data_IF_077518261585
#
_entry.id   IF_077518261585
#
_cell.length_a   1.000
_cell.length_b   1.000
_cell.length_c   1.000
_cell.angle_alpha   90.00
_cell.angle_beta   90.00
_cell.angle_gamma   90.00
#
_symmetry.space_group_name_H-M   'P 1'
#
loop_
_entity.id
_entity.type
_entity.pdbx_description
1 polymer ?
#
# COMPACT_ATOMS: atom_id res chain seq x y z
N UNK A 1 0.54 5.06 -21.38
CA UNK A 1 -0.28 4.19 -20.38
C UNK A 1 0.47 3.35 -19.47
N UNK A 2 -0.21 2.92 -18.62
CA UNK A 2 0.82 2.00 -17.51
C UNK A 2 -0.29 0.98 -17.30
N UNK A 3 0.59 -0.18 -16.97
CA UNK A 3 -0.66 -1.62 -16.23
C UNK A 3 0.72 -1.63 -15.41
N UNK A 4 0.35 -1.51 -13.94
CA UNK A 4 1.19 -1.93 -12.79
C UNK A 4 0.55 -3.12 -12.22
N UNK A 5 1.45 -3.81 -12.06
CA UNK A 5 0.75 -5.23 -11.22
C UNK A 5 1.91 -5.63 -9.78
N UNK A 6 0.98 -5.14 -8.24
CA UNK A 6 1.55 -5.30 -7.15
C UNK A 6 0.77 -6.65 -6.46
N UNK A 7 1.38 -6.84 -5.47
CA UNK A 7 1.01 -7.83 -4.49
C UNK A 7 -0.05 -7.00 -3.15
N UNK A 8 0.10 -6.03 -3.16
CA UNK A 8 -0.53 -5.26 -2.17
C UNK A 8 -1.65 -3.77 -2.94
N UNK A 9 -2.44 -3.29 -2.27
CA UNK A 9 -3.35 -2.33 -2.51
C UNK A 9 -2.64 -0.75 -2.87
N UNK A 10 -1.29 -0.59 -2.42
CA UNK A 10 -0.71 0.53 -2.55
C UNK A 10 0.45 0.56 -3.50
N UNK A 11 0.81 1.79 -4.32
CA UNK A 11 1.65 1.58 -5.10
C UNK A 11 3.05 2.14 -4.57
N UNK A 12 4.37 1.29 -5.08
CA UNK A 12 5.17 1.48 -4.85
C UNK A 12 6.04 0.15 -4.74
N UNK A 13 5.89 -1.14 -5.12
CA UNK A 13 6.74 -2.07 -5.56
C UNK A 13 5.68 -2.83 -6.35
N UNK A 14 5.65 -2.39 -7.65
CA UNK A 14 5.15 -2.73 -8.55
C UNK A 14 6.13 -3.22 -10.26
N UNK A 15 6.07 -3.91 -10.67
CA UNK A 15 5.82 -4.71 -11.60
C UNK A 15 5.40 -4.18 -12.73
N UNK A 16 5.97 -2.78 -13.54
CA UNK A 16 5.35 -2.22 -14.55
C UNK A 16 5.14 -2.19 -16.13
N UNK A 17 4.18 -2.77 -16.65
CA UNK A 17 4.44 -2.87 -18.10
C UNK A 17 3.86 -1.65 -18.73
N UNK A 18 4.86 -0.80 -19.63
CA UNK A 18 3.73 0.75 -20.08
C UNK A 18 3.85 0.87 -21.70
N UNK A 19 3.26 1.92 -21.81
CA UNK A 19 2.95 1.96 -23.28
C UNK A 19 3.41 3.62 -23.32
N UNK A 20 4.22 4.00 -24.20
CA UNK A 20 4.92 5.50 -24.34
C UNK A 20 5.02 5.79 -25.78
N UNK A 21 4.34 7.22 -26.27
CA UNK A 21 4.57 7.74 -27.41
C UNK A 21 5.04 9.27 -27.09
N UNK A 22 6.12 8.96 -28.01
CA UNK A 22 7.42 9.92 -27.87
C UNK A 22 7.11 11.22 -28.86
N UNK A 23 7.35 12.56 -28.50
CA UNK A 23 7.50 13.80 -28.95
C UNK A 23 8.09 13.41 -30.74
N UNK A 24 7.81 12.65 -31.94
CA UNK A 24 8.13 12.23 -32.83
C UNK A 24 8.67 10.89 -33.24
N UNK A 25 8.26 10.14 -32.28
CA UNK A 25 9.15 8.87 -32.53
C UNK A 25 7.83 7.55 -32.50
N UNK A 26 8.26 6.12 -33.34
CA UNK A 26 7.20 5.55 -33.40
C UNK A 26 6.65 5.05 -31.80
N UNK A 27 5.25 4.46 -31.32
CA UNK A 27 4.86 3.88 -30.11
C UNK A 27 6.01 2.67 -29.53
N UNK A 28 6.57 3.14 -28.29
CA UNK A 28 7.68 1.90 -27.68
C UNK A 28 7.05 1.20 -26.25
N UNK A 29 6.78 -0.11 -25.88
CA UNK A 29 6.03 -0.81 -24.62
C UNK A 29 7.80 -0.92 -24.35
N UNK A 30 7.17 -1.01 -22.67
CA UNK A 30 8.85 -0.98 -21.47
C UNK A 30 8.77 -1.62 -20.42
N UNK A 31 8.98 -2.45 -20.00
CA UNK A 31 9.12 -2.52 -18.42
C UNK A 31 9.99 -1.39 -17.65
N UNK A 32 8.80 -1.50 -16.48
CA UNK A 32 9.86 -0.54 -15.25
C UNK A 32 9.35 -1.40 -13.80
N UNK A 33 10.32 -0.89 -12.82
CA UNK A 33 9.61 -1.01 -11.45
C UNK A 33 9.41 0.38 -11.23
N UNK A 34 8.29 0.45 -10.35
CA UNK A 34 7.54 1.00 -9.33
C UNK A 34 8.32 1.12 -8.13
N UNK A 35 9.49 1.47 -7.44
CA UNK A 35 10.17 2.03 -5.92
C UNK A 35 10.20 3.00 -5.30
N UNK A 36 9.03 2.88 -3.94
CA UNK A 36 8.66 3.75 -3.41
C UNK A 36 7.96 4.87 -4.36
N UNK A 37 8.65 5.60 -4.52
CA UNK A 37 7.77 7.08 -5.24
C UNK A 37 8.40 7.22 -6.81
N UNK A 38 9.42 6.28 -7.57
CA UNK A 38 10.14 6.45 -7.76
C UNK A 38 10.29 5.22 -9.48
N UNK A 39 10.10 5.43 -10.30
CA UNK A 39 9.75 4.75 -11.63
C UNK A 39 11.12 4.58 -11.97
N UNK A 40 11.54 3.21 -12.22
CA UNK A 40 13.18 2.55 -12.81
C UNK A 40 12.67 1.47 -13.75
N UNK A 41 13.46 2.39 -15.00
CA UNK A 41 13.38 1.79 -16.10
C UNK A 41 14.75 0.51 -15.95
N UNK A 42 14.70 -0.49 -17.40
CA UNK A 42 15.80 -1.39 -17.51
C UNK A 42 16.83 -0.56 -17.82
N UNK A 43 17.74 -0.28 -17.28
CA UNK A 43 19.59 0.28 -17.87
C UNK A 43 20.49 -0.52 -17.95
N UNK A 44 20.38 -2.09 -17.79
CA UNK A 44 21.63 -3.22 -18.29
C UNK A 44 21.25 -3.74 -19.35
N UNK A 45 22.36 -4.04 -20.16
CA UNK A 45 22.05 -4.69 -21.41
C UNK A 45 21.58 -5.87 -21.25
N UNK A 46 21.80 -6.65 -20.18
CA UNK A 46 21.24 -8.08 -20.11
C UNK A 46 19.64 -7.98 -19.44
N UNK A 47 19.03 -6.99 -18.73
CA UNK A 47 17.30 -6.15 -18.34
C UNK A 47 16.90 -6.11 -19.77
N UNK A 48 17.76 -5.34 -20.44
CA UNK A 48 17.05 -4.72 -22.22
C UNK A 48 16.80 -6.19 -23.22
N UNK A 49 17.87 -6.77 -23.26
CA UNK A 49 17.71 -8.29 -23.83
C UNK A 49 16.68 -9.11 -23.42
N UNK A 50 16.23 -8.72 -22.15
CA UNK A 50 15.24 -9.98 -21.59
C UNK A 50 13.76 -8.88 -21.64
N UNK A 51 13.50 -7.59 -21.47
CA UNK A 51 12.96 -6.70 -22.09
C UNK A 51 12.25 -7.18 -23.42
N UNK A 52 13.05 -6.71 -24.36
CA UNK A 52 12.75 -7.77 -25.83
C UNK A 52 12.31 -8.94 -26.58
N UNK A 53 13.01 -9.84 -25.62
CA UNK A 53 12.44 -11.65 -25.91
C UNK A 53 11.01 -11.64 -24.93
N UNK A 54 10.78 -10.65 -24.00
CA UNK A 54 9.53 -10.90 -23.09
C UNK A 54 8.15 -9.84 -23.53
N UNK A 55 8.46 -8.75 -24.23
CA UNK A 55 7.16 -7.76 -24.58
C UNK A 55 7.61 -7.57 -25.91
N UNK A 56 6.20 -7.61 -26.79
CA UNK A 56 6.29 -7.16 -28.29
C UNK A 56 5.36 -6.44 -28.54
N UNK A 57 5.51 -5.13 -28.72
CA UNK A 57 3.97 -4.26 -29.00
C UNK A 57 3.55 -4.46 -30.07
N UNK A 58 2.45 -5.25 -30.33
CA UNK A 58 1.45 -5.53 -31.15
C UNK A 58 0.67 -4.21 -32.16
N UNK A 59 -0.02 -3.34 -31.56
CA UNK A 59 -0.60 -2.22 -31.76
C UNK A 59 -0.48 -1.21 -30.78
N UNK A 60 -0.41 -0.21 -31.37
CA UNK A 60 -0.47 1.50 -30.64
C UNK A 60 -1.37 2.23 -31.34
N UNK A 61 -2.09 3.11 -30.83
CA UNK A 61 -2.85 4.42 -31.54
C UNK A 61 -3.10 5.04 -30.52
N UNK A 62 -2.90 6.55 -31.03
CA UNK A 62 -3.38 7.53 -29.55
C UNK A 62 -3.35 8.94 -30.76
N UNK A 63 -5.45 8.86 -30.58
CA UNK A 63 -5.77 10.34 -31.31
C UNK A 63 -6.90 10.73 -30.12
N UNK A 64 -7.96 11.40 -30.78
CA UNK A 64 -8.47 12.34 -29.62
C UNK A 64 -9.30 11.49 -29.22
N UNK A 65 -9.37 10.30 -29.40
CA UNK A 65 -10.68 8.95 -28.69
C UNK A 65 -10.21 8.87 -27.66
N UNK A 66 -8.75 8.59 -27.25
CA UNK A 66 -7.83 8.23 -26.75
C UNK A 66 -6.52 8.09 -26.72
N UNK A 67 -6.05 7.08 -26.10
CA UNK A 67 -4.86 5.51 -26.24
C UNK A 67 -5.22 4.21 -26.35
N UNK A 68 -4.85 3.87 -27.04
CA UNK A 68 -4.81 2.58 -27.27
C UNK A 68 -4.08 1.68 -27.35
N UNK A 69 -3.25 0.17 -26.33
CA UNK A 69 -2.23 -0.17 -26.91
C UNK A 69 -2.65 -1.68 -26.39
N UNK A 70 -2.03 -2.54 -27.17
CA UNK A 70 -2.19 -3.89 -27.85
C UNK A 70 -0.62 -4.64 -27.56
N UNK A 71 -0.21 -5.20 -26.56
CA UNK A 71 1.29 -5.74 -26.08
C UNK A 71 1.18 -6.88 -26.23
N UNK A 72 1.86 -8.50 -26.40
CA UNK A 72 2.79 -9.37 -25.47
C UNK A 72 3.02 -9.10 -24.80
N UNK A 73 3.20 -9.96 -23.43
CA UNK A 73 3.72 -9.89 -22.76
C UNK A 73 3.98 -11.72 -22.11
N UNK A 74 5.46 -12.23 -22.00
CA UNK A 74 5.05 -13.73 -21.05
C UNK A 74 5.63 -13.67 -20.04
N UNK A 75 4.73 -14.22 -18.88
CA UNK A 75 4.94 -14.57 -17.56
C UNK A 75 6.09 -15.31 -17.23
N UNK A 76 7.19 -14.09 -16.52
CA UNK A 76 8.30 -14.80 -15.92
C UNK A 76 8.65 -15.78 -15.08
N UNK A 77 9.24 -16.65 -14.65
CA UNK A 77 9.22 -17.54 -13.04
C UNK A 77 10.57 -16.27 -12.15
N UNK A 78 10.19 -15.28 -12.00
CA UNK A 78 10.84 -14.59 -11.44
C UNK A 78 12.64 -14.23 -11.81
N UNK A 79 12.73 -14.79 -13.09
CA UNK A 79 14.38 -15.05 -13.39
C UNK A 79 14.48 -13.31 -14.07
N UNK A 80 13.63 -12.55 -14.49
CA UNK A 80 14.15 -11.53 -14.91
C UNK A 80 13.54 -10.19 -13.69
N UNK A 81 14.28 -9.03 -13.26
CA UNK A 81 13.93 -8.27 -12.59
C UNK A 81 12.99 -7.52 -12.69
N UNK A 82 12.58 -7.36 -14.14
CA UNK A 82 11.49 -6.16 -14.77
C UNK A 82 10.42 -6.52 -14.97
N UNK A 83 10.59 -7.91 -15.42
CA UNK A 83 9.09 -8.35 -16.17
C UNK A 83 8.07 -8.97 -14.73
N UNK A 84 6.71 -8.80 -15.13
CA UNK A 84 5.80 -9.27 -14.01
C UNK A 84 5.96 -11.11 -14.22
N UNK A 85 5.47 -11.66 -12.59
CA UNK A 85 5.18 -13.04 -12.70
C UNK A 85 3.70 -12.58 -12.50
N UNK A 86 3.13 -13.19 -13.96
CA UNK A 86 1.33 -13.18 -14.18
C UNK A 86 0.99 -14.28 -13.42
N UNK A 87 1.34 -15.63 -13.21
CA UNK A 87 0.84 -16.60 -12.49
C UNK A 87 0.60 -16.59 -11.12
N UNK A 88 0.70 -15.71 -10.56
CA UNK A 88 0.19 -15.04 -9.28
C UNK A 88 -1.28 -13.81 -9.32
N UNK A 89 -1.69 -14.14 -7.81
CA UNK A 89 -3.33 -13.29 -7.66
C UNK A 89 -2.73 -11.69 -7.32
N UNK A 90 -2.45 -11.31 -8.39
CA UNK A 90 -2.18 -9.60 -7.78
C UNK A 90 -3.35 -8.22 -8.19
N UNK A 91 -3.27 -7.35 -7.49
CA UNK A 91 -3.90 -6.23 -8.02
C UNK A 91 -3.21 -5.48 -8.97
N UNK A 92 -3.99 -4.96 -9.87
CA UNK A 92 -3.74 -4.42 -11.20
C UNK A 92 -4.01 -3.08 -11.12
N UNK A 93 -2.71 -2.18 -11.43
CA UNK A 93 -3.14 -0.61 -11.24
C UNK A 93 -3.03 -0.25 -12.83
N UNK A 94 -3.97 0.63 -13.12
CA UNK A 94 -3.89 1.19 -14.66
C UNK A 94 -3.92 2.89 -14.54
N UNK A 95 -2.97 3.04 -15.16
CA UNK A 95 -2.57 4.56 -15.18
C UNK A 95 -2.14 5.21 -16.45
N UNK A 96 -2.63 6.41 -16.47
CA UNK A 96 -2.33 7.48 -17.39
C UNK A 96 -1.37 8.68 -17.01
N UNK A 97 -0.56 8.90 -17.89
CA UNK A 97 0.37 9.81 -17.33
C UNK A 97 1.71 10.31 -18.52
N UNK A 98 2.51 11.44 -18.52
CA UNK A 98 3.42 11.78 -19.27
C UNK A 98 4.66 10.92 -18.46
N UNK A 99 5.47 10.29 -19.86
CA UNK A 99 6.69 9.41 -19.42
C UNK A 99 7.50 10.52 -19.99
N UNK A 100 9.28 10.54 -19.11
CA UNK A 100 9.95 11.33 -18.76
C UNK A 100 11.13 10.92 -19.17
N UNK A 101 11.45 11.19 -20.48
CA UNK A 101 12.63 10.49 -21.53
C UNK A 101 12.41 9.48 -22.51
N UNK A 102 11.04 9.21 -22.54
CA UNK A 102 10.44 8.01 -23.02
C UNK A 102 10.22 6.25 -22.87
N UNK A 103 11.11 6.62 -21.12
CA UNK A 103 11.42 5.28 -20.48
C UNK A 103 10.56 5.49 -19.50
N UNK A 104 10.96 6.26 -18.27
CA UNK A 104 10.46 6.95 -17.27
C UNK A 104 9.49 7.13 -17.31
N UNK A 105 8.20 6.90 -16.23
CA UNK A 105 7.29 7.20 -15.74
C UNK A 105 7.37 8.20 -14.77
N UNK A 106 6.31 9.65 -15.16
CA UNK A 106 6.13 10.62 -14.29
C UNK A 106 4.56 10.67 -13.60
N UNK A 107 4.75 10.87 -12.39
CA UNK A 107 3.60 10.98 -11.47
C UNK A 107 2.70 11.38 -11.56
N UNK A 108 1.68 10.39 -11.77
CA UNK A 108 -0.35 10.36 -12.05
C UNK A 108 -0.42 11.47 -11.38
N UNK A 109 -2.04 11.88 -11.57
CA UNK A 109 -2.50 12.71 -10.98
C UNK A 109 -2.93 11.95 -9.01
N UNK A 110 -3.16 13.33 -8.12
CA UNK A 110 -3.10 12.48 -6.88
C UNK A 110 -5.03 13.05 -6.69
N UNK A 111 -5.56 13.62 -7.99
CA UNK A 111 -6.79 14.27 -7.39
C UNK A 111 -7.62 13.09 -8.00
N UNK A 112 -8.41 12.67 -7.07
CA UNK A 112 -9.17 11.60 -7.47
C UNK A 112 -10.56 11.85 -8.35
N UNK A 113 -10.78 13.20 -8.61
CA UNK A 113 -11.42 13.94 -9.96
C UNK A 113 -10.97 13.56 -11.19
N UNK A 114 -9.32 13.94 -11.07
CA UNK A 114 -8.99 13.77 -12.68
C UNK A 114 -9.20 12.02 -13.39
N UNK A 115 -9.01 12.58 -14.75
CA UNK A 115 -9.08 11.41 -15.46
C UNK A 115 -7.98 10.82 -15.62
N UNK A 116 -6.72 11.75 -14.80
CA UNK A 116 -5.55 11.04 -15.09
C UNK A 116 -5.57 10.26 -13.45
N UNK A 117 -6.62 10.20 -13.10
CA UNK A 117 -6.40 8.99 -11.86
C UNK A 117 -5.98 7.94 -11.81
N UNK A 118 -5.05 7.16 -11.37
CA UNK A 118 -4.84 5.75 -11.30
C UNK A 118 -5.98 5.16 -10.84
N UNK A 119 -6.86 3.81 -11.66
CA UNK A 119 -7.74 2.72 -11.22
C UNK A 119 -6.89 1.55 -10.75
N UNK A 120 -7.50 0.96 -9.87
CA UNK A 120 -6.81 0.10 -8.86
C UNK A 120 -7.73 -1.09 -8.73
N UNK A 121 -7.37 -2.06 -8.95
CA UNK A 121 -8.66 -3.27 -8.54
C UNK A 121 -9.14 -3.64 -7.03
N UNK A 122 -9.99 -3.85 -6.97
CA UNK A 122 -10.76 -4.34 -5.47
C UNK A 122 -10.52 -4.83 -4.87
N UNK A 123 -9.69 -6.35 -5.92
CA UNK A 123 -9.68 -7.42 -5.82
C UNK A 123 -8.37 -8.21 -6.33
N UNK A 124 -7.60 -9.06 -5.66
CA UNK A 124 -6.58 -9.43 -6.61
C UNK A 124 -7.01 -10.42 -7.80
N UNK A 125 -6.13 -10.24 -9.19
CA UNK A 125 -6.86 -11.19 -10.36
C UNK A 125 -5.55 -11.73 -10.56
N UNK A 126 -5.54 -13.17 -11.05
CA UNK A 126 -4.69 -13.77 -11.88
C UNK A 126 -4.99 -13.61 -14.00
N UNK A 127 -3.88 -12.60 -14.24
CA UNK A 127 -4.05 -12.62 -15.53
C UNK A 127 -4.09 -14.55 -16.53
N UNK A 128 -3.44 -15.07 -15.85
CA UNK A 128 -3.00 -16.04 -16.59
C UNK A 128 -3.89 -17.87 -16.01
N UNK A 129 -4.88 -17.71 -15.34
CA UNK A 129 -6.02 -18.28 -15.16
C UNK A 129 -6.54 -18.27 -16.23
N UNK A 130 -6.74 -19.21 -17.24
CA UNK A 130 -7.59 -19.26 -18.04
C UNK A 130 -8.76 -20.71 -17.89
N UNK A 131 -10.34 -20.02 -17.00
CA UNK A 131 -10.85 -20.68 -17.00
C UNK A 131 -11.59 -21.94 -17.69
N UNK A 132 -11.32 -23.35 -17.89
CA UNK A 132 -11.67 -24.13 -18.70
C UNK A 132 -13.68 -24.02 -18.86
N UNK A 133 -14.44 -24.67 -19.51
CA UNK A 133 -15.70 -24.55 -19.90
C UNK A 133 -16.39 -25.02 -18.51
N UNK A 134 -17.02 -24.28 -17.53
CA UNK A 134 -18.38 -24.73 -16.46
C UNK A 134 -19.19 -24.86 -17.32
N UNK A 135 -19.61 -26.38 -17.05
CA UNK A 135 -21.11 -27.20 -17.33
C UNK A 135 -21.82 -26.21 -16.53
N UNK A 136 -23.34 -25.87 -16.88
CA UNK A 136 -24.32 -25.17 -16.36
C UNK A 136 -25.22 -25.80 -15.70
N UNK A 137 -25.12 -25.58 -14.43
CA UNK A 137 -25.99 -26.28 -13.09
C UNK A 137 -27.41 -26.52 -13.34
N UNK A 138 -27.27 -28.26 -13.69
CA UNK A 138 -28.44 -28.58 -13.40
C UNK A 138 -28.66 -28.53 -11.93
N UNK A 139 -30.03 -28.34 -12.03
CA UNK A 139 -31.08 -28.26 -10.51
C UNK A 139 -30.33 -27.00 -9.35
N UNK A 140 -31.41 -26.22 -10.17
CA UNK A 140 -32.01 -25.25 -8.36
C UNK A 140 -32.34 -25.92 -7.27
N UNK A 141 -31.13 -25.74 -6.64
CA UNK A 141 -31.08 -25.81 -5.09
C UNK A 141 -30.42 -24.15 -4.34
N UNK A 142 -31.28 -23.42 -4.29
CA UNK A 142 -30.98 -22.02 -3.47
C UNK A 142 -29.73 -21.47 -3.48
N UNK A 143 -28.99 -21.33 -4.32
CA UNK A 143 -27.57 -20.33 -4.07
C UNK A 143 -27.53 -19.19 -2.84
N UNK A 144 -27.13 -19.89 -1.89
CA UNK A 144 -26.81 -18.21 -1.00
C UNK A 144 -26.02 -17.35 -1.27
N UNK A 145 -26.49 -15.95 -1.56
CA UNK A 145 -25.65 -15.14 -1.66
C UNK A 145 -24.30 -14.69 -0.97
N UNK A 146 -23.43 -15.53 -0.92
CA UNK A 146 -22.99 -14.89 -0.07
C UNK A 146 -21.58 -13.91 -0.67
N UNK A 147 -21.77 -12.37 -0.12
CA UNK A 147 -21.91 -11.28 -0.14
C UNK A 147 -19.87 -11.34 0.11
N UNK A 148 -19.25 -11.19 -0.94
CA UNK A 148 -17.73 -11.14 -1.01
C UNK A 148 -17.44 -10.14 0.45
N UNK A 149 -16.91 -10.33 1.28
CA UNK A 149 -16.57 -9.35 2.69
C UNK A 149 -15.66 -8.50 2.48
N UNK A 150 -16.59 -7.19 2.09
CA UNK A 150 -15.91 -5.54 1.68
C UNK A 150 -15.03 -5.22 3.05
N UNK A 151 -13.87 -5.06 2.94
CA UNK A 151 -12.46 -4.66 3.73
C UNK A 151 -13.31 -3.93 4.64
N UNK A 152 -13.92 -4.16 6.00
CA UNK A 152 -14.02 -3.49 7.14
C UNK A 152 -13.78 -1.83 7.31
N UNK A 153 -12.82 -1.42 6.93
CA UNK A 153 -12.47 -0.17 6.23
C UNK A 153 -11.87 -0.01 5.19
N UNK A 154 -12.71 0.88 4.48
CA UNK A 154 -12.72 2.22 2.95
C UNK A 154 -11.17 2.56 2.79
N UNK A 155 -10.88 1.87 1.26
CA UNK A 155 -9.11 2.32 1.26
C UNK A 155 -8.92 3.89 1.46
N UNK A 156 -10.29 4.71 1.20
CA UNK A 156 -10.41 6.27 1.49
C UNK A 156 -10.19 6.34 2.44
N UNK A 157 -11.08 6.25 3.67
CA UNK A 157 -11.14 5.89 4.82
C UNK A 157 -9.39 5.77 5.32
N UNK A 158 -8.66 5.04 4.86
CA UNK A 158 -7.27 4.79 5.58
C UNK A 158 -5.76 5.79 4.88
N UNK A 159 -6.48 6.28 3.72
CA UNK A 159 -5.89 7.44 3.17
C UNK A 159 -6.06 8.63 3.85
N UNK A 160 -7.31 9.16 4.19
CA UNK A 160 -7.86 10.34 5.02
C UNK A 160 -7.24 10.03 6.59
N UNK A 161 -7.27 8.92 6.93
CA UNK A 161 -6.79 8.32 8.38
C UNK A 161 -5.03 9.20 8.18
N UNK A 162 -4.97 8.34 7.39
CA UNK A 162 -3.05 8.86 7.54
C UNK A 162 -2.76 10.17 7.03
N UNK A 163 -3.79 11.55 6.31
CA UNK A 163 -3.52 12.12 6.58
C UNK A 163 -3.60 13.02 7.67
N UNK A 164 -5.13 13.30 8.13
CA UNK A 164 -5.09 13.48 9.99
C UNK A 164 -4.67 13.36 10.16
N UNK A 165 -4.01 12.15 10.59
CA UNK A 165 -2.42 11.85 11.78
C UNK A 165 -1.37 12.51 11.22
N UNK A 166 -0.85 12.75 10.00
CA UNK A 166 -0.13 13.74 9.60
C UNK A 166 0.00 15.00 10.27
N UNK A 167 -1.40 16.24 9.74
CA UNK A 167 -2.12 16.91 10.54
C UNK A 167 -2.14 17.30 11.90
N UNK A 168 -2.86 16.28 12.61
CA UNK A 168 -2.44 16.38 14.45
C UNK A 168 -0.78 16.16 14.52
N UNK A 169 0.13 15.49 14.11
CA UNK A 169 1.43 15.52 14.45
C UNK A 169 2.05 17.29 13.79
N UNK A 170 1.89 17.43 13.23
CA UNK A 170 2.24 18.72 12.80
C UNK A 170 1.73 19.39 13.83
N UNK A 171 0.57 19.52 14.15
CA UNK A 171 -0.30 20.54 14.88
C UNK A 171 0.07 20.06 17.08
N UNK A 172 0.39 19.41 17.20
CA UNK A 172 0.86 18.71 18.18
C UNK A 172 1.91 19.39 18.87
N UNK A 173 2.93 19.32 17.61
CA UNK A 173 4.35 19.60 17.35
C UNK A 173 4.44 21.18 17.58
N UNK A 174 3.49 21.83 16.88
CA UNK A 174 3.39 23.24 17.19
C UNK A 174 3.63 23.90 18.47
N UNK A 175 2.44 23.17 19.31
CA UNK A 175 1.58 23.14 20.35
C UNK A 175 2.48 23.10 21.40
N UNK A 176 3.67 21.60 21.15
CA UNK A 176 4.30 21.18 22.67
C UNK A 176 5.60 22.43 22.69
N UNK A 177 6.48 22.37 21.07
CA UNK A 177 7.74 23.49 21.36
C UNK A 177 7.03 24.39 21.12
N UNK A 178 5.86 25.29 21.18
CA UNK A 178 5.75 26.54 22.17
C UNK A 178 5.97 26.69 23.49
N UNK A 179 4.89 25.41 24.00
CA UNK A 179 4.97 25.59 25.31
C UNK A 179 6.00 25.18 26.26
N UNK A 180 7.26 24.14 25.29
CA UNK A 180 8.15 24.15 26.53
C UNK A 180 8.89 25.30 26.39
N UNK A 181 9.04 26.02 24.89
CA UNK A 181 9.80 27.48 25.37
C UNK A 181 9.01 28.67 26.29
N UNK A 182 7.69 28.85 26.09
CA UNK A 182 7.30 29.32 26.96
C UNK A 182 7.50 29.06 28.89
N UNK A 183 7.27 27.90 28.74
CA UNK A 183 8.00 27.33 30.05
C UNK A 183 8.92 27.30 30.54
N UNK A 184 10.24 27.24 29.48
CA UNK A 184 11.93 27.68 29.67
C UNK A 184 12.33 29.43 30.04
N UNK A 185 11.46 30.13 29.20
CA UNK A 185 11.52 31.76 29.61
C UNK A 185 10.41 32.36 31.09
N UNK A 186 9.16 32.05 31.17
CA UNK A 186 8.66 32.34 31.93
C UNK A 186 8.31 31.31 33.13
N UNK A 187 8.43 30.55 33.01
CA UNK A 187 8.07 29.93 34.41
C UNK A 187 9.62 29.19 35.32
N UNK A 188 10.47 29.70 34.68
CA UNK A 188 12.24 28.84 35.35
C UNK A 188 12.34 29.10 36.78
N UNK A 189 11.22 29.98 37.60
CA UNK A 189 11.96 30.54 38.88
C UNK A 189 11.06 29.47 39.77
N UNK A 190 10.00 28.43 39.20
CA UNK A 190 8.62 28.15 39.79
C UNK A 190 8.83 26.30 40.08
N UNK A 191 10.02 25.67 39.45
CA UNK A 191 10.50 24.57 39.27
C UNK A 191 11.97 24.27 40.69
N UNK A 192 11.23 23.10 40.94
CA UNK A 192 12.23 22.57 41.77
C UNK A 192 14.03 22.79 42.08
N UNK A 193 14.41 23.76 42.98
CA UNK A 193 16.06 23.94 42.97
C UNK A 193 17.06 22.37 43.16
N UNK A 194 16.45 21.74 43.02
CA UNK A 194 17.27 20.68 42.74
C UNK A 194 17.50 20.36 41.70
N UNK A 195 19.15 20.32 41.41
CA UNK A 195 20.59 20.48 40.36
C UNK A 195 21.18 18.95 40.41
N UNK A 196 20.41 17.56 39.88
CA UNK A 196 21.61 16.70 39.32
C UNK A 196 22.54 17.25 38.15
N UNK A 197 23.45 16.92 38.56
CA UNK A 197 24.91 17.32 37.78
C UNK A 197 24.68 18.84 37.45
N UNK A 198 24.40 19.42 38.69
CA UNK A 198 24.22 21.20 38.29
C UNK A 198 23.71 21.92 37.41
N UNK A 199 22.48 21.34 37.09
CA UNK A 199 21.49 21.67 35.92
C UNK A 199 20.44 20.91 36.70
N UNK A 200 18.85 21.70 36.39
CA UNK A 200 17.79 21.74 37.17
C UNK A 200 17.29 20.97 36.10
N UNK A 201 16.32 19.47 37.49
CA UNK A 201 15.57 18.93 36.53
C UNK A 201 14.35 18.78 35.22
N UNK A 202 13.98 20.23 34.99
CA UNK A 202 13.12 20.68 34.44
C UNK A 202 13.67 20.53 33.26
N UNK A 203 15.23 21.56 33.08
CA UNK A 203 15.97 21.61 32.28
C UNK A 203 16.46 20.28 31.18
N UNK A 204 16.69 19.03 32.09
CA UNK A 204 16.79 17.92 31.71
C UNK A 204 15.66 17.21 30.81
N UNK A 205 14.79 16.99 31.38
CA UNK A 205 13.26 16.64 30.88
C UNK A 205 12.80 17.25 29.55
N UNK A 206 12.53 18.35 30.00
CA UNK A 206 12.44 19.60 28.77
C UNK A 206 13.35 19.43 27.38
N UNK A 207 14.25 19.42 27.61
CA UNK A 207 15.53 19.20 26.67
C UNK A 207 15.13 17.88 25.94
N UNK A 208 15.97 16.82 26.53
CA UNK A 208 14.91 15.51 25.91
C UNK A 208 14.02 15.52 25.23
N UNK A 209 12.46 15.63 25.48
CA UNK A 209 11.77 16.05 25.16
C UNK A 209 11.49 17.02 24.08
N UNK A 210 12.29 17.91 23.55
CA UNK A 210 12.23 18.69 22.58
C UNK A 210 13.12 18.22 21.74
N UNK A 211 14.07 17.53 21.85
CA UNK A 211 14.66 16.78 20.80
C UNK A 211 14.06 15.99 20.38
N UNK A 212 13.43 14.24 21.46
CA UNK A 212 12.83 13.85 20.43
C UNK A 212 11.22 14.44 19.81
N UNK A 213 10.96 15.29 19.82
CA UNK A 213 9.74 15.94 19.02
C UNK A 213 10.30 16.62 18.07
N UNK A 214 11.76 17.24 17.99
CA UNK A 214 12.38 17.38 16.50
C UNK A 214 12.72 16.02 15.98
N UNK A 215 13.33 15.35 16.44
CA UNK A 215 13.42 14.05 15.55
C UNK A 215 12.66 13.55 15.02
N UNK A 216 11.45 13.10 15.85
CA UNK A 216 10.60 12.25 15.35
C UNK A 216 9.75 12.79 14.04
N UNK A 217 9.36 13.95 13.58
CA UNK A 217 9.17 14.53 12.39
C UNK A 217 10.55 14.17 11.09
N UNK A 218 11.30 14.72 11.82
CA UNK A 218 12.86 14.55 10.40
C UNK A 218 13.08 13.30 10.32
N UNK A 219 12.52 11.90 11.20
CA UNK A 219 12.57 10.16 10.88
C UNK A 219 11.35 10.32 10.29
N UNK A 220 10.31 10.43 10.06
CA UNK A 220 9.07 10.41 9.30
C UNK A 220 9.34 11.25 7.96
N UNK A 221 9.96 12.11 8.07
CA UNK A 221 10.37 12.17 6.25
C UNK A 221 10.96 11.80 5.38
N UNK A 222 11.75 10.64 6.68
CA UNK A 222 13.19 9.81 5.81
C UNK A 222 12.76 8.88 6.18
N UNK A 223 11.71 8.32 6.19
CA UNK A 223 11.28 7.15 5.99
C UNK A 223 11.66 6.40 4.93
N UNK A 224 12.16 4.95 4.97
CA UNK A 224 12.67 4.34 3.86
C UNK A 224 11.66 3.57 2.83
N UNK A 225 12.03 3.44 1.81
CA UNK A 225 10.90 2.85 0.94
C UNK A 225 11.19 1.07 1.24
N UNK A 226 9.57 0.64 0.53
CA UNK A 226 8.86 -0.23 0.63
C UNK A 226 9.33 -1.76 0.99
N UNK A 227 10.38 -1.85 0.48
CA UNK A 227 10.92 -3.32 -0.39
C UNK A 227 12.50 -3.24 0.34
N UNK A 228 12.72 -2.46 0.90
CA UNK A 228 14.49 -2.38 1.84
C UNK A 228 13.66 -3.40 2.93
N UNK A 229 14.92 -3.76 3.26
CA UNK A 229 14.86 -4.68 4.59
C UNK A 229 15.15 -3.94 6.11
N UNK A 230 15.63 -2.54 5.57
CA UNK A 230 15.19 -1.60 7.46
C UNK A 230 14.25 -0.73 7.50
N UNK A 231 12.52 -1.47 6.49
CA UNK A 231 11.58 -0.65 7.26
C UNK A 231 10.79 -1.32 8.11
N UNK A 232 11.33 -2.53 8.62
CA UNK A 232 10.70 -3.09 9.96
C UNK A 232 11.38 -2.22 11.02
N UNK A 233 12.66 -1.69 10.80
CA UNK A 233 13.51 -1.28 11.58
C UNK A 233 12.83 0.21 11.74
N UNK A 234 12.35 0.99 10.80
CA UNK A 234 11.99 2.32 10.63
C UNK A 234 10.85 2.20 11.40
N UNK A 235 9.75 1.26 11.05
CA UNK A 235 8.43 1.58 11.79
C UNK A 235 8.69 1.12 13.32
N UNK A 236 9.26 0.31 13.76
CA UNK A 236 9.98 0.10 14.66
C UNK A 236 10.15 0.98 16.10
N UNK A 237 11.14 1.53 15.25
CA UNK A 237 11.90 2.87 15.79
C UNK A 237 11.04 4.01 15.85
N UNK A 238 10.25 4.60 14.90
CA UNK A 238 9.92 5.74 14.67
C UNK A 238 8.31 5.11 15.92
N UNK A 239 7.46 4.14 16.13
CA UNK A 239 6.88 3.54 16.68
C UNK A 239 7.22 4.11 18.66
N UNK A 240 8.44 3.46 18.48
CA UNK A 240 8.82 3.40 20.12
C UNK A 240 9.00 4.86 20.20
N UNK A 241 10.14 5.69 19.61
CA UNK A 241 10.13 7.01 19.86
C UNK A 241 8.88 7.61 20.29
N UNK A 242 8.08 7.46 19.50
CA UNK A 242 6.71 8.26 19.13
C UNK A 242 6.02 7.94 20.84
N UNK A 243 5.94 6.88 20.96
CA UNK A 243 5.80 6.78 22.80
C UNK A 243 6.17 7.48 23.39
N UNK A 244 7.72 6.74 23.41
CA UNK A 244 8.38 7.66 24.23
C UNK A 244 8.27 8.81 24.51
N UNK A 245 8.10 9.41 23.26
CA UNK A 245 7.82 11.18 23.24
C UNK A 245 6.29 11.68 24.33
N UNK A 246 5.45 10.56 23.64
CA UNK A 246 4.12 10.75 24.92
C UNK A 246 4.33 10.39 26.02
N UNK A 247 4.69 9.83 26.64
CA UNK A 247 5.31 9.18 28.11
C UNK A 247 6.35 10.50 28.63
N UNK A 248 6.87 10.70 27.91
CA UNK A 248 8.07 12.13 28.27
C UNK A 248 7.27 13.48 28.83
N UNK A 249 6.15 13.86 27.41
CA UNK A 249 5.43 14.92 27.78
C UNK A 249 4.18 14.60 28.36
N UNK A 250 3.83 13.33 28.96
CA UNK A 250 2.96 13.53 30.04
C UNK A 250 3.84 13.46 31.55
N UNK A 251 4.98 13.08 31.72
CA UNK A 251 5.66 13.11 32.96
C UNK A 251 5.60 15.10 33.54
N UNK A 252 6.26 14.96 32.17
CA UNK A 252 6.44 17.01 32.37
C UNK A 252 4.87 17.58 32.23
N UNK A 253 4.07 17.10 31.89
CA UNK A 253 2.56 17.88 32.62
C UNK A 253 2.28 17.69 33.70
N UNK A 254 2.92 16.36 34.29
CA UNK A 254 2.80 16.12 35.56
C UNK A 254 3.28 17.15 36.38
N UNK A 255 4.47 17.04 36.40
CA UNK A 255 6.00 17.85 36.92
C UNK A 255 5.45 19.35 37.23
N UNK A 256 4.89 20.03 35.84
CA UNK A 256 4.26 21.11 35.83
C UNK A 256 2.94 21.41 36.20
N UNK A 257 1.99 20.71 36.38
CA UNK A 257 0.86 20.78 37.09
C UNK A 257 0.73 20.65 38.59
N UNK A 258 2.02 19.94 38.95
CA UNK A 258 2.30 19.88 40.38
C UNK A 258 3.22 21.11 41.18
N UNK A 259 3.96 21.65 40.52
CA UNK A 259 4.92 22.39 40.24
C UNK A 259 4.35 24.07 40.47
N UNK A 260 2.96 24.05 39.36
CA UNK A 260 2.52 25.45 39.43
C UNK A 260 1.13 25.35 40.28
N UNK A 261 1.07 24.67 41.33
CA UNK A 261 -0.55 24.94 42.63
C UNK A 261 -1.00 26.14 42.70
N UNK A 262 -0.20 27.32 42.88
CA UNK A 262 -0.42 28.46 43.27
C UNK A 262 -1.11 29.28 41.98
N UNK A 263 -0.61 28.55 40.77
CA UNK A 263 -1.32 29.36 39.38
C UNK A 263 -2.77 29.29 39.20
N UNK A 264 -3.12 28.17 39.69
CA UNK A 264 -4.76 27.10 39.60
C UNK A 264 -5.36 27.97 40.47
N UNK A 265 -6.58 28.32 39.89
CA UNK A 265 -7.69 28.94 40.79
C UNK A 265 -8.82 27.78 41.76
N UNK A 266 -8.67 26.59 41.66
CA UNK A 266 -9.04 25.55 42.28
C UNK A 266 -7.91 24.41 42.09
N UNK A 267 -7.21 23.51 43.50
CA UNK A 267 -6.48 22.04 43.25
C UNK A 267 -6.91 21.33 42.30
N UNK A 268 -8.59 21.35 42.39
CA UNK A 268 -9.17 19.89 41.87
C UNK A 268 -8.87 19.88 40.26
N UNK A 269 -8.62 21.12 39.78
CA UNK A 269 -8.29 21.24 38.47
C UNK A 269 -7.44 20.72 37.85
N UNK A 270 -6.39 20.68 38.96
CA UNK A 270 -5.10 20.10 38.65
C UNK A 270 -5.01 18.62 38.23
N UNK A 271 -6.37 18.21 39.45
CA UNK A 271 -6.15 16.50 39.20
C UNK A 271 -6.85 16.50 37.92
N UNK A 272 -7.92 16.58 37.63
CA UNK A 272 -8.78 16.74 36.55
C UNK A 272 -7.96 16.51 35.29
N UNK A 273 -6.69 17.76 34.95
CA UNK A 273 -6.18 17.49 33.58
C UNK A 273 -5.45 16.47 33.86
N UNK A 274 -4.78 15.82 34.87
CA UNK A 274 -4.02 14.82 35.21
C UNK A 274 -4.81 13.80 34.30
N UNK A 275 -5.70 13.36 34.87
CA UNK A 275 -6.63 12.46 34.83
C UNK A 275 -6.74 11.96 32.95
N UNK A 276 -7.56 13.37 32.91
CA UNK A 276 -7.78 13.91 31.55
C UNK A 276 -6.75 13.40 30.17
N UNK A 277 -5.45 13.40 30.54
CA UNK A 277 -4.23 12.90 30.09
C UNK A 277 -3.87 11.63 29.85
N UNK A 278 -3.59 10.68 31.26
CA UNK A 278 -3.81 10.17 31.13
C UNK A 278 -4.90 8.60 30.21
N UNK A 279 -6.02 9.20 30.66
CA UNK A 279 -6.90 8.33 29.68
C UNK A 279 -6.94 8.92 28.35
N UNK A 280 -6.61 9.84 27.90
CA UNK A 280 -6.03 9.79 25.94
C UNK A 280 -4.90 8.92 25.85
N UNK A 281 -4.26 8.77 26.78
CA UNK A 281 -2.75 8.12 26.36
C UNK A 281 -3.21 6.55 26.43
N UNK A 282 -3.76 5.75 27.42
CA UNK A 282 -4.31 4.73 27.89
C UNK A 282 -5.34 4.48 26.75
N UNK A 283 -6.07 5.17 26.07
CA UNK A 283 -6.78 4.91 24.70
C UNK A 283 -6.43 5.28 23.27
N UNK A 284 -5.32 6.01 23.40
CA UNK A 284 -4.30 6.04 22.05
C UNK A 284 -3.89 4.78 22.30
N UNK A 285 -2.89 4.32 23.02
CA UNK A 285 -2.46 3.11 23.29
C UNK A 285 -2.74 2.13 22.52
N UNK A 286 -3.92 1.45 23.51
CA UNK A 286 -5.51 0.47 23.06
C UNK A 286 -5.84 0.38 21.87
N UNK A 287 -6.07 1.95 21.19
CA UNK A 287 -6.26 1.85 19.48
C UNK A 287 -5.48 1.49 19.31
N UNK A 288 -4.27 1.82 19.21
CA UNK A 288 -2.66 1.50 18.46
C UNK A 288 -2.62 -0.02 18.16
N UNK A 289 -2.29 -1.09 19.53
CA UNK A 289 -2.52 -2.53 19.36
C UNK A 289 -3.74 -2.77 19.28
N UNK A 290 -4.87 -2.55 19.06
CA UNK A 290 -6.09 -2.84 18.14
C UNK A 290 -6.23 -2.73 16.76
N UNK A 291 -5.41 -1.63 16.50
CA UNK A 291 -5.37 -1.34 14.67
C UNK A 291 -4.00 -2.27 14.04
N UNK A 292 -3.23 -2.52 15.10
CA UNK A 292 -1.85 -2.89 15.19
C UNK A 292 -2.49 -4.69 14.74
N UNK A 293 -3.14 -4.83 16.05
CA UNK A 293 -4.00 -6.76 16.29
C UNK A 293 -4.74 -7.28 14.65
N UNK A 294 -5.82 -6.28 14.65
CA UNK A 294 -6.55 -6.49 13.23
C UNK A 294 -6.11 -6.60 12.57
N UNK A 295 -4.77 -5.32 11.75
CA UNK A 295 -3.96 -6.01 10.79
C UNK A 295 -3.25 -6.81 10.52
N UNK A 296 -2.56 -7.71 11.50
CA UNK A 296 -2.26 -9.62 11.63
C UNK A 296 -3.56 -10.47 11.43
N UNK A 297 -4.47 -10.27 11.37
CA UNK A 297 -5.36 -10.95 11.80
C UNK A 297 -6.06 -11.09 10.36
N UNK A 298 -6.35 -9.30 9.44
CA UNK A 298 -6.50 -9.79 8.03
C UNK A 298 -5.64 -9.96 6.82
N UNK A 299 -4.19 -9.98 7.00
CA UNK A 299 -2.96 -10.52 6.84
C UNK A 299 -3.62 -12.17 6.53
N UNK A 300 -3.68 -12.70 7.78
CA UNK A 300 -3.61 -14.32 7.88
C UNK A 300 -5.05 -14.83 7.54
N UNK A 301 -6.08 -14.36 7.22
CA UNK A 301 -7.08 -13.95 6.84
C UNK A 301 -6.70 -14.46 5.19
N UNK A 302 -6.36 -13.71 4.80
CA UNK A 302 -6.36 -13.55 3.34
C UNK A 302 -5.39 -14.86 2.58
N UNK A 303 -4.83 -15.15 3.27
CA UNK A 303 -3.76 -16.26 2.92
C UNK A 303 -4.70 -17.98 3.37
N UNK A 304 -5.35 -17.92 4.05
CA UNK A 304 -6.40 -19.20 4.78
C UNK A 304 -7.52 -18.92 3.35
N UNK A 305 -7.77 -17.91 2.74
CA UNK A 305 -8.73 -18.15 1.82
C UNK A 305 -8.32 -18.18 0.35
N UNK A 306 -7.44 -18.45 -0.18
CA UNK A 306 -7.00 -18.63 -1.24
C UNK A 306 -7.15 -19.84 -1.94
N UNK A 307 -7.76 -20.97 -1.21
CA UNK A 307 -8.26 -22.22 -1.69
C UNK A 307 -9.93 -22.59 -1.68
N UNK A 308 -10.85 -21.63 -2.68
CA UNK A 308 -11.55 -22.21 -2.89
C UNK A 308 -12.55 -21.26 -4.25
N UNK A 309 -12.69 -22.16 -5.45
CA UNK A 309 -13.26 -22.10 -6.48
C UNK A 309 -14.64 -21.55 -6.77
N UNK A 310 -14.60 -20.44 -7.77
CA UNK A 310 -15.39 -20.17 -8.63
C UNK A 310 -15.82 -19.25 -9.30
N UNK A 311 -16.05 -19.68 -10.77
CA UNK A 311 -16.54 -19.25 -11.94
C UNK A 311 -17.17 -18.16 -12.36
N UNK A 312 -17.08 -17.24 -13.36
CA UNK A 312 -17.79 -17.23 -14.66
C UNK A 312 -18.08 -15.84 -15.37
N UNK A 313 -17.03 -15.62 -16.62
CA UNK A 313 -18.22 -15.02 -17.67
C UNK A 313 -16.52 -14.97 -18.83
N UNK A 314 -16.42 -15.17 -20.27
CA UNK A 314 -15.59 -15.42 -21.27
C UNK A 314 -16.11 -14.74 -22.39
N UNK A 315 -14.99 -13.95 -23.14
CA UNK A 315 -14.59 -13.07 -24.12
C UNK A 315 -14.04 -14.04 -25.07
N UNK A 316 -13.94 -14.06 -26.47
CA UNK A 316 -12.48 -14.10 -27.35
C UNK A 316 -11.87 -13.14 -28.18
N UNK A 317 -10.53 -13.57 -28.36
CA UNK A 317 -9.20 -12.97 -28.66
C UNK A 317 -9.82 -11.34 -30.16
N UNK A 318 -10.90 -11.97 -30.34
CA UNK A 318 -11.65 -10.76 -31.55
C UNK A 318 -12.64 -9.50 -30.75
N UNK A 319 -12.89 -9.45 -29.63
CA UNK A 319 -13.98 -8.79 -28.97
C UNK A 319 -15.11 -9.15 -28.93
N UNK A 320 -15.48 -10.15 -29.42
CA UNK A 320 -17.08 -11.04 -29.97
C UNK A 320 -17.53 -11.78 -28.74
N UNK A 321 -18.66 -11.87 -28.27
CA UNK A 321 -19.41 -12.75 -27.87
C UNK A 321 -19.34 -14.24 -28.56
N UNK A 322 -19.09 -15.49 -27.53
CA UNK A 322 -19.03 -16.52 -28.08
C UNK A 322 -20.66 -17.45 -27.57
N UNK A 323 -21.25 -17.96 -29.00
CA UNK A 323 -22.40 -18.24 -28.14
C UNK A 323 -22.25 -19.97 -28.71
N UNK A 324 -22.25 -20.96 -27.84
CA UNK A 324 -22.58 -21.72 -27.54
C UNK A 324 -21.90 -23.07 -28.54
N UNK A 325 -21.56 -24.46 -28.41
CA UNK A 325 -20.41 -25.01 -28.92
C UNK A 325 -20.93 -26.40 -30.40
N UNK A 326 -19.44 -26.54 -30.33
CA UNK A 326 -19.58 -27.69 -31.59
C UNK A 326 -19.72 -29.01 -31.39
N UNK A 327 -20.29 -29.07 -32.24
CA UNK A 327 -20.87 -30.53 -32.88
C UNK A 327 -19.86 -31.89 -32.95
N UNK A 328 -19.93 -32.63 -31.87
CA UNK A 328 -19.51 -33.79 -31.80
C UNK A 328 -19.64 -34.70 -33.32
N UNK A 329 -18.70 -35.15 -33.84
CA UNK A 329 -19.38 -36.32 -34.98
C UNK A 329 -18.04 -37.54 -34.87
N UNK A 330 -18.61 -38.19 -33.93
CA UNK A 330 -18.50 -39.78 -33.99
C UNK A 330 -17.28 -40.37 -34.71
N UNK A 331 -16.07 -40.63 -34.74
CA UNK A 331 -15.48 -41.80 -35.77
C UNK A 331 -15.66 -43.31 -34.97
N UNK A 332 -15.91 -44.05 -35.81
CA UNK A 332 -15.86 -45.13 -35.81
C UNK A 332 -15.01 -45.94 -36.06
N UNK A 333 -14.28 -46.77 -34.76
CA UNK A 333 -13.26 -47.82 -34.97
C UNK A 333 -13.69 -48.99 -35.71
N UNK A 334 -12.75 -49.31 -37.02
CA UNK A 334 -12.73 -50.61 -37.39
C UNK A 334 -11.86 -51.27 -36.87
N UNK A 335 -12.24 -52.72 -36.01
CA UNK A 335 -11.21 -53.72 -35.08
C UNK A 335 -11.29 -54.94 -36.45
N UNK A 336 -10.53 -55.10 -37.06
CA UNK A 336 -10.02 -55.87 -37.99
C UNK A 336 -8.38 -57.12 -37.07
N UNK A 337 -9.30 -58.13 -37.39
CA UNK A 337 -8.74 -59.31 -35.84
C UNK A 337 -7.42 -60.13 -36.14
N UNK A 338 -6.82 -60.81 -35.69
CA UNK A 338 -5.98 -61.89 -35.79
C UNK A 338 -6.62 -63.12 -35.28
N UNK A 339 -6.44 -64.23 -35.52
CA UNK A 339 -6.76 -65.59 -35.90
C UNK A 339 -6.02 -66.50 -35.32
N UNK A 340 -6.04 -67.18 -34.39
CA UNK A 340 -5.72 -68.38 -34.25
C UNK A 340 -6.26 -69.61 -33.35
N UNK A 341 -7.25 -70.27 -34.58
CA UNK A 341 -6.81 -72.13 -33.90
C UNK A 341 -6.50 -72.66 -32.84
N UNK A 342 -7.51 -74.07 -32.76
CA UNK A 342 -7.17 -75.11 -31.74
C UNK A 342 -8.62 -74.94 -31.28
N UNK A 343 -9.42 -76.44 -31.45
CA UNK A 343 -9.31 -77.81 -32.16
C UNK A 343 -10.40 -78.33 -32.88
#
# INVERSE_FOLDING_TARGET
>A
MAVAFSEDDSMGDDFVTQCVFPAGGEPTAHFSLNVGKSNVPPNEEADKAAEEQNLKLVHAHKGEDGMYCHFRQKSTNGESKFAPVLDKDQHIFLARGKARDGRSLDIHSLDPTSVNFPYITNEKVNVMKRDAPAQAPTNASAAEEETADEPFISRDTKFWLIKVHGMLMIFAWMVLVASAVLSARYLRDHFSNSAPWGLKWWFHFGTIAILVAIIQPLLALMRCQPDTGARPIFNWTHRILGITGIVLAIVAILIAANSFVSLWSNPSWCVLVVIFYIVVVVLSVALFELLSYMKSKASSKTTAMEMRNRTSHRYDDSGRVVNSPAKIIHKKVVVRGEEKESI
#
